data_IF_411196617624
#
_entry.id   IF_411196617624
#
_cell.length_a   1.000
_cell.length_b   1.000
_cell.length_c   1.000
_cell.angle_alpha   90.00
_cell.angle_beta   90.00
_cell.angle_gamma   90.00
#
_symmetry.space_group_name_H-M   'P 1'
#
loop_
_entity.id
_entity.type
_entity.pdbx_description
1 polymer ?
#
# COMPACT_ATOMS: atom_id res chain seq x y z
N UNK A 1 19.71 1.14 19.65
CA UNK A 1 18.01 1.74 19.72
C UNK A 1 17.99 1.58 18.03
N UNK A 2 17.54 0.39 17.40
CA UNK A 2 17.17 0.46 15.98
C UNK A 2 16.30 1.78 15.51
N UNK A 3 16.31 2.89 14.99
CA UNK A 3 15.47 3.83 14.65
C UNK A 3 14.34 2.86 13.64
N UNK A 4 13.62 2.57 14.10
CA UNK A 4 12.86 2.07 13.06
C UNK A 4 12.27 2.80 11.87
N UNK A 5 12.37 2.36 10.48
CA UNK A 5 12.78 2.82 9.25
C UNK A 5 11.87 3.84 8.81
N UNK A 6 11.43 5.05 9.22
CA UNK A 6 10.17 5.43 9.27
C UNK A 6 10.28 6.05 7.56
N UNK A 7 11.07 6.20 7.00
CA UNK A 7 11.02 6.59 5.73
C UNK A 7 10.70 5.54 4.96
N UNK A 8 10.39 4.37 4.58
CA UNK A 8 9.69 3.50 3.84
C UNK A 8 7.89 3.87 3.76
N UNK A 9 7.02 4.98 4.20
CA UNK A 9 6.29 6.03 4.31
C UNK A 9 6.20 6.75 2.91
N UNK A 10 7.35 7.50 3.10
CA UNK A 10 7.48 8.16 1.83
C UNK A 10 8.12 7.20 1.09
N UNK A 11 7.93 6.56 0.69
CA UNK A 11 8.40 5.66 -0.40
C UNK A 11 6.64 5.45 -1.26
N UNK A 12 5.66 5.25 -0.63
CA UNK A 12 4.23 5.56 -1.34
C UNK A 12 3.54 6.87 -1.33
N UNK A 13 3.25 6.55 -2.23
CA UNK A 13 2.47 8.10 -2.92
C UNK A 13 0.49 7.41 -3.23
N UNK A 14 -0.37 8.09 -2.54
CA UNK A 14 -1.97 7.44 -2.24
C UNK A 14 -2.77 8.22 -2.95
N UNK A 15 -3.27 8.26 -4.24
CA UNK A 15 -3.93 8.72 -5.43
C UNK A 15 -5.55 8.18 -4.64
N UNK A 16 -6.07 9.40 -4.35
CA UNK A 16 -7.72 8.92 -3.92
C UNK A 16 -8.86 8.58 -5.31
N UNK A 17 -8.49 9.53 -6.19
CA UNK A 17 -9.51 9.85 -7.14
C UNK A 17 -9.21 8.31 -8.30
N UNK A 18 -8.20 7.66 -8.55
CA UNK A 18 -8.12 6.18 -8.62
C UNK A 18 -7.94 5.03 -7.61
N UNK A 19 -7.85 5.74 -6.23
CA UNK A 19 -8.46 4.52 -5.49
C UNK A 19 -7.28 3.41 -5.28
N UNK A 20 -5.78 3.97 -5.63
CA UNK A 20 -4.19 3.31 -5.76
C UNK A 20 -3.20 3.61 -4.57
N UNK A 21 -2.59 3.12 -4.28
CA UNK A 21 -1.44 3.07 -3.64
C UNK A 21 0.32 2.42 -4.52
N UNK A 22 0.95 3.84 -4.91
CA UNK A 22 2.11 3.49 -5.74
C UNK A 22 3.35 3.25 -4.58
N UNK A 23 3.89 2.39 -5.01
CA UNK A 23 5.71 2.24 -4.02
C UNK A 23 6.57 2.89 -5.45
N UNK A 24 7.41 3.39 -4.67
CA UNK A 24 8.62 3.91 -5.70
C UNK A 24 9.66 2.72 -6.46
N UNK A 25 9.34 1.55 -5.59
CA UNK A 25 10.00 0.45 -6.91
C UNK A 25 9.10 -0.21 -8.04
N UNK A 26 7.44 0.85 -8.01
CA UNK A 26 6.60 0.55 -8.92
C UNK A 26 5.77 -0.69 -8.84
N UNK A 27 5.27 -0.79 -7.39
CA UNK A 27 4.17 -1.52 -7.08
C UNK A 27 3.26 -0.75 -7.08
N UNK A 28 2.76 -0.91 -7.94
CA UNK A 28 0.75 -0.53 -7.21
C UNK A 28 -0.28 -1.58 -7.28
N UNK A 29 -1.54 -1.18 -5.70
CA UNK A 29 -2.24 -1.71 -5.32
C UNK A 29 -3.87 -0.51 -5.54
N UNK A 30 -4.55 -0.92 -5.88
CA UNK A 30 -6.39 -0.43 -5.74
C UNK A 30 -6.44 -0.95 -4.89
N UNK A 31 -7.20 -0.19 -4.29
CA UNK A 31 -7.82 -0.31 -3.13
C UNK A 31 -9.02 0.01 -3.70
N UNK A 32 -10.47 -1.46 -3.52
CA UNK A 32 -11.67 -1.11 -3.57
C UNK A 32 -12.38 -0.71 -2.07
N UNK A 33 -13.60 -0.13 -2.03
CA UNK A 33 -14.20 0.17 -0.64
C UNK A 33 -15.36 -1.23 -0.93
N UNK A 34 -15.49 -1.38 -0.08
CA UNK A 34 -16.40 -2.93 0.65
C UNK A 34 -17.42 -2.36 1.52
N UNK A 35 -18.02 -3.13 1.98
CA UNK A 35 -19.54 -3.12 3.41
C UNK A 35 -19.47 -4.49 3.80
N UNK A 36 -19.35 -4.53 4.47
CA UNK A 36 -19.67 -6.14 5.29
C UNK A 36 -19.95 -5.31 6.44
N UNK A 37 -21.37 -6.39 7.11
CA UNK A 37 -21.85 -6.34 8.46
C UNK A 37 -22.21 -4.68 9.24
N UNK A 38 -22.01 -3.68 8.24
CA UNK A 38 -21.87 -2.36 8.61
C UNK A 38 -20.44 -1.75 8.79
N UNK A 39 -19.63 -2.19 8.63
CA UNK A 39 -18.81 -2.08 8.74
C UNK A 39 -17.95 -1.85 7.43
N UNK A 40 -17.36 -0.93 7.02
CA UNK A 40 -16.79 -0.02 5.61
C UNK A 40 -15.16 -0.72 5.42
N UNK A 41 -14.97 -1.64 5.23
CA UNK A 41 -13.68 -1.43 4.49
C UNK A 41 -12.92 -1.38 3.30
N UNK A 42 -11.20 -1.59 3.11
CA UNK A 42 -10.56 -1.59 1.73
C UNK A 42 -10.32 -2.56 1.62
N UNK A 43 -10.21 -3.02 0.35
CA UNK A 43 -9.75 -4.37 -0.09
C UNK A 43 -8.50 -3.43 -1.12
N UNK A 44 -7.15 -4.35 -0.66
CA UNK A 44 -6.16 -3.92 -1.44
C UNK A 44 -5.59 -5.17 -2.60
N UNK A 45 -6.04 -4.46 -3.65
CA UNK A 45 -5.51 -6.09 -4.69
C UNK A 45 -4.02 -5.23 -5.75
N UNK A 46 -3.38 -6.44 -5.89
CA UNK A 46 -2.33 -5.85 -6.78
C UNK A 46 -2.85 -6.03 -7.85
N UNK A 47 -2.58 -4.49 -8.63
CA UNK A 47 -2.98 -4.25 -10.47
C UNK A 47 -1.60 -3.97 -10.98
N UNK A 48 -0.53 -3.83 -10.38
CA UNK A 48 0.42 -3.94 -11.16
C UNK A 48 1.94 -4.22 -10.33
N UNK A 49 2.93 -4.22 -10.83
CA UNK A 49 4.10 -4.87 -10.21
C UNK A 49 5.36 -4.80 -10.79
N UNK A 50 6.35 -4.49 -10.27
CA UNK A 50 8.07 -3.98 -11.16
C UNK A 50 8.19 -5.38 -12.36
N UNK A 51 8.77 -4.65 -13.41
CA UNK A 51 9.04 -5.64 -14.56
C UNK A 51 9.94 -6.60 -14.07
N UNK A 52 11.02 -5.89 -13.27
CA UNK A 52 12.17 -7.04 -13.02
C UNK A 52 12.03 -7.44 -11.35
N UNK A 53 11.67 -8.32 -10.40
CA UNK A 53 11.33 -8.21 -9.73
C UNK A 53 12.59 -9.16 -9.08
N UNK A 54 13.36 -8.96 -8.16
CA UNK A 54 14.58 -9.53 -7.46
C UNK A 54 13.93 -10.73 -6.31
N UNK A 55 15.09 -11.05 -6.14
CA UNK A 55 14.38 -12.14 -5.15
C UNK A 55 14.24 -12.10 -4.01
N UNK A 56 15.07 -10.45 -3.20
CA UNK A 56 14.37 -9.65 -2.09
C UNK A 56 13.35 -9.58 -2.06
N UNK A 57 12.77 -8.57 -3.24
CA UNK A 57 11.48 -8.01 -3.35
C UNK A 57 10.24 -9.18 -3.53
N UNK A 58 10.67 -10.44 -3.93
CA UNK A 58 9.84 -11.62 -4.27
C UNK A 58 9.13 -12.44 -2.69
N UNK A 59 10.31 -12.35 -1.82
CA UNK A 59 10.77 -12.29 -0.59
C UNK A 59 9.46 -11.63 0.27
N UNK A 60 9.64 -10.01 0.05
CA UNK A 60 9.15 -9.17 0.64
C UNK A 60 8.24 -8.57 0.66
N UNK A 61 7.82 -9.32 -0.77
CA UNK A 61 6.09 -9.61 -1.63
C UNK A 61 4.89 -9.12 0.00
N UNK A 62 4.89 -9.90 0.32
CA UNK A 62 3.80 -9.80 1.56
C UNK A 62 3.97 -8.89 2.17
N UNK A 63 5.46 -8.24 3.04
CA UNK A 63 5.17 -6.72 3.97
C UNK A 63 5.00 -5.84 2.60
N UNK A 64 5.46 -5.85 1.24
CA UNK A 64 4.99 -4.37 0.65
C UNK A 64 3.18 -4.64 0.60
N UNK A 65 2.79 -5.52 0.70
CA UNK A 65 1.27 -5.63 0.51
C UNK A 65 0.72 -4.73 1.63
N UNK A 66 1.20 -5.09 2.69
CA UNK A 66 0.75 -4.88 4.02
C UNK A 66 0.84 -3.32 4.31
N UNK A 67 2.70 -2.73 4.09
CA UNK A 67 2.77 -1.14 3.60
C UNK A 67 2.03 -0.80 2.97
N UNK A 68 1.63 -1.17 1.70
CA UNK A 68 0.89 -0.67 1.29
C UNK A 68 -1.21 -0.19 1.86
N UNK A 69 -1.15 -1.23 2.43
CA UNK A 69 -2.56 -1.08 3.37
C UNK A 69 -2.39 0.03 4.58
N UNK A 70 -1.37 -0.20 5.15
CA UNK A 70 -0.73 0.70 5.91
C UNK A 70 -1.06 2.92 5.33
N UNK A 71 -0.10 2.43 4.28
CA UNK A 71 0.26 3.53 3.85
C UNK A 71 -1.75 4.18 3.15
N UNK A 72 -2.20 3.76 2.78
CA UNK A 72 -3.93 3.94 2.41
C UNK A 72 -4.85 4.17 3.76
N UNK A 73 -4.33 3.43 4.65
CA UNK A 73 -4.92 3.97 6.16
C UNK A 73 -4.67 4.90 6.16
N UNK A 74 -3.24 5.21 6.34
CA UNK A 74 -3.28 6.30 7.27
C UNK A 74 -3.14 7.69 6.43
N UNK A 75 -3.55 7.99 4.76
CA UNK A 75 -3.39 8.48 3.98
C UNK A 75 -5.11 9.03 4.47
N UNK A 76 -6.09 8.14 4.25
CA UNK A 76 -7.48 8.65 4.79
C UNK A 76 -7.45 9.36 6.21
N UNK A 77 -6.76 8.31 7.61
CA UNK A 77 -6.74 9.07 8.63
C UNK A 77 -6.18 10.87 8.78
N UNK A 78 -5.64 10.82 7.61
CA UNK A 78 -4.94 12.22 7.41
C UNK A 78 -5.91 12.68 6.78
N UNK A 79 -6.71 12.43 6.03
CA UNK A 79 -8.33 13.63 5.32
C UNK A 79 -9.19 14.06 5.98
N UNK A 80 -9.27 12.81 6.96
CA UNK A 80 -10.61 13.12 7.77
C UNK A 80 -10.49 14.61 9.19
#
# INVERSE_FOLDING_TARGET
MAHQNRNWQRRWTVDFEQQTATHEDGWVFKFVKGEESGEVFFDGKLIKQPKNLTPEQILNASRIAQEAGEAWQRARKARQ
#
